data_IF_057143433955
#
_entry.id   IF_057143433955
#
_cell.length_a   1.000
_cell.length_b   1.000
_cell.length_c   1.000
_cell.angle_alpha   90.00
_cell.angle_beta   90.00
_cell.angle_gamma   90.00
#
_symmetry.space_group_name_H-M   'P 1'
#
loop_
_entity.id
_entity.type
_entity.pdbx_description
1 polymer ?
#
# COMPACT_ATOMS: atom_id res chain seq x y z
N UNK A 1 15.85 17.92 -24.45
CA UNK A 1 15.99 16.60 -23.16
C UNK A 1 14.71 16.44 -22.28
N UNK A 2 13.84 16.36 -22.27
CA UNK A 2 12.91 16.19 -21.60
C UNK A 2 12.32 14.76 -21.10
N UNK A 3 12.40 14.78 -19.43
CA UNK A 3 11.95 13.59 -18.59
C UNK A 3 10.77 14.00 -17.95
N UNK A 4 9.89 12.74 -18.68
CA UNK A 4 8.45 13.51 -17.91
C UNK A 4 8.34 12.23 -16.66
N UNK A 5 8.11 12.74 -15.69
CA UNK A 5 7.73 11.91 -14.63
C UNK A 5 6.58 12.18 -14.39
N UNK A 6 5.89 10.61 -13.81
CA UNK A 6 4.15 10.60 -13.48
C UNK A 6 3.87 11.18 -12.34
N UNK A 7 2.74 12.19 -11.64
CA UNK A 7 2.06 12.00 -10.68
C UNK A 7 1.22 11.23 -10.40
N UNK A 8 1.11 10.92 -9.06
CA UNK A 8 0.09 9.89 -8.83
C UNK A 8 -1.45 10.88 -8.41
N UNK A 9 -2.31 10.73 -9.35
CA UNK A 9 -3.44 10.97 -9.16
C UNK A 9 -4.13 12.36 -10.17
N UNK A 10 -4.08 12.35 -11.02
CA UNK A 10 -5.93 12.13 -12.13
C UNK A 10 -5.62 11.59 -13.38
N UNK A 11 -5.79 10.71 -14.05
CA UNK A 11 -6.17 10.31 -15.26
C UNK A 11 -7.42 9.47 -15.55
N UNK A 12 -8.63 10.40 -15.89
CA UNK A 12 -9.76 9.79 -17.13
C UNK A 12 -9.08 9.93 -18.27
N UNK A 13 -9.64 8.87 -18.72
CA UNK A 13 -9.25 8.06 -20.72
C UNK A 13 -8.41 8.55 -21.00
N UNK A 14 -7.83 7.07 -22.29
CA UNK A 14 -8.15 7.21 -23.69
C UNK A 14 -7.20 6.31 -24.72
N UNK A 15 -7.81 5.81 -24.68
CA UNK A 15 -7.66 4.49 -26.41
C UNK A 15 -6.35 3.84 -26.49
N UNK A 16 -6.43 2.34 -26.97
CA UNK A 16 -5.52 1.95 -27.05
C UNK A 16 -5.48 1.54 -28.49
N UNK A 17 -4.10 1.07 -29.27
CA UNK A 17 -3.91 0.57 -30.09
C UNK A 17 -3.18 -0.75 -29.69
N UNK A 18 -3.03 -2.28 -30.43
CA UNK A 18 -2.64 -3.37 -29.86
C UNK A 18 -1.54 -4.41 -30.54
N UNK A 19 -0.79 -4.90 -29.87
CA UNK A 19 0.14 -5.88 -30.85
C UNK A 19 0.50 -7.17 -29.28
N UNK A 20 -0.01 -7.72 -29.60
CA UNK A 20 0.29 -9.80 -29.17
C UNK A 20 1.10 -9.90 -27.64
N UNK A 21 0.54 -10.75 -27.14
CA UNK A 21 1.15 -12.39 -26.78
C UNK A 21 2.64 -12.51 -26.04
N UNK A 22 1.70 -12.31 -24.39
CA UNK A 22 2.55 -13.24 -23.56
C UNK A 22 2.18 -13.37 -22.08
N UNK A 23 2.33 -14.57 -21.75
CA UNK A 23 1.88 -15.21 -20.49
C UNK A 23 0.88 -14.73 -19.29
N UNK A 24 -0.31 -14.94 -18.68
CA UNK A 24 -0.77 -14.23 -18.19
C UNK A 24 0.12 -14.19 -16.68
N UNK A 25 0.80 -13.07 -15.97
CA UNK A 25 1.34 -13.30 -14.90
C UNK A 25 0.52 -12.71 -13.75
N UNK A 26 0.75 -13.51 -12.48
CA UNK A 26 -0.44 -12.95 -11.32
C UNK A 26 -0.53 -11.57 -10.93
N UNK A 27 -1.54 -11.18 -10.69
CA UNK A 27 -1.44 -9.53 -10.21
C UNK A 27 -0.78 -9.55 -8.76
N UNK A 28 0.35 -8.63 -8.06
CA UNK A 28 0.82 -8.79 -6.78
C UNK A 28 0.00 -8.10 -6.33
N UNK A 29 0.15 -8.05 -4.63
CA UNK A 29 -0.91 -7.21 -3.64
C UNK A 29 -0.05 -6.97 -2.70
N UNK A 30 0.11 -5.75 -3.18
CA UNK A 30 1.17 -4.59 -2.83
C UNK A 30 1.52 -3.47 -2.93
N UNK A 31 1.02 -2.25 -2.24
CA UNK A 31 1.25 -0.57 -1.89
C UNK A 31 2.70 -0.07 -3.36
N UNK A 32 2.64 -0.77 -3.96
CA UNK A 32 4.00 -0.55 -5.20
C UNK A 32 3.59 0.49 -6.56
N UNK A 33 4.01 0.97 -6.78
CA UNK A 33 3.98 1.76 -8.04
C UNK A 33 3.45 0.74 -9.09
N UNK A 34 2.39 0.54 -10.16
CA UNK A 34 2.17 -0.33 -11.21
C UNK A 34 3.12 -0.21 -12.26
N UNK A 35 4.11 1.16 -12.22
CA UNK A 35 4.49 1.37 -13.40
C UNK A 35 6.53 0.56 -12.78
N UNK A 36 6.89 -0.27 -11.41
CA UNK A 36 7.59 -0.50 -11.41
C UNK A 36 8.98 0.36 -10.72
N UNK A 37 8.49 1.86 -11.09
CA UNK A 37 9.40 2.68 -10.75
C UNK A 37 10.34 2.63 -8.69
N UNK A 38 11.50 2.60 -9.13
CA UNK A 38 12.14 2.44 -7.76
C UNK A 38 13.55 3.30 -8.11
N UNK A 39 13.95 3.55 -6.97
CA UNK A 39 15.60 4.00 -6.79
C UNK A 39 16.51 2.64 -7.19
N UNK A 40 17.64 2.86 -8.11
CA UNK A 40 18.59 2.09 -8.20
C UNK A 40 19.63 2.06 -7.68
N UNK A 41 20.02 2.53 -5.95
CA UNK A 41 20.83 2.26 -5.30
C UNK A 41 20.33 2.63 -4.16
N UNK A 42 20.69 2.77 -3.28
CA UNK A 42 20.62 2.14 -1.60
C UNK A 42 21.05 3.42 -0.89
N UNK A 43 22.10 4.71 -0.90
CA UNK A 43 22.13 5.35 -0.43
C UNK A 43 21.62 6.88 -1.07
N UNK A 44 20.29 6.93 -0.55
CA UNK A 44 19.73 8.06 -1.05
C UNK A 44 20.34 9.19 -0.59
N UNK A 45 20.13 10.44 -1.07
CA UNK A 45 20.45 11.85 -0.53
C UNK A 45 19.46 12.63 -0.41
N UNK A 46 18.47 13.34 0.50
CA UNK A 46 17.52 14.72 0.22
C UNK A 46 18.14 16.06 0.98
N UNK A 47 17.08 17.03 0.26
CA UNK A 47 17.30 18.26 0.10
C UNK A 47 16.08 18.83 0.44
N UNK A 48 16.32 20.08 1.44
CA UNK A 48 14.82 20.89 2.00
C UNK A 48 15.46 22.43 0.97
N UNK A 49 14.27 23.20 -0.06
CA UNK A 49 15.03 23.57 -0.93
C UNK A 49 13.92 25.02 -0.25
N UNK A 50 12.54 24.56 0.95
CA UNK A 50 12.02 25.59 1.49
C UNK A 50 11.22 25.05 2.28
N UNK A 51 11.15 26.59 3.42
CA UNK A 51 11.02 25.60 5.20
C UNK A 51 9.36 26.13 5.06
N UNK A 52 8.98 25.73 6.35
CA UNK A 52 7.12 26.38 6.14
C UNK A 52 7.64 27.74 7.74
N UNK A 53 6.86 28.40 7.04
CA UNK A 53 6.21 29.48 7.55
C UNK A 53 5.48 29.34 9.23
N UNK A 54 5.62 28.26 9.81
CA UNK A 54 4.34 27.86 11.22
C UNK A 54 5.64 27.37 11.79
N UNK A 55 6.36 26.91 11.18
CA UNK A 55 7.75 25.78 11.67
C UNK A 55 9.16 26.57 11.79
N UNK A 56 9.88 26.45 12.59
CA UNK A 56 11.08 26.75 12.50
C UNK A 56 12.11 25.62 11.91
N UNK A 57 13.36 26.43 11.01
CA UNK A 57 13.99 25.50 10.29
C UNK A 57 14.48 24.22 11.41
N UNK A 58 14.95 23.88 12.51
CA UNK A 58 15.59 23.02 12.96
C UNK A 58 14.41 22.19 13.32
N UNK A 59 13.38 22.39 13.90
CA UNK A 59 12.01 21.20 14.30
C UNK A 59 11.87 21.08 12.48
N UNK A 60 11.69 21.32 11.98
CA UNK A 60 11.59 20.88 10.25
C UNK A 60 12.59 20.09 10.32
N UNK A 61 13.90 20.06 10.21
CA UNK A 61 14.69 19.28 9.75
C UNK A 61 14.55 17.80 10.66
N UNK A 62 14.59 17.98 12.11
CA UNK A 62 13.81 16.96 12.80
C UNK A 62 12.62 16.02 12.17
N UNK A 63 11.71 16.96 12.06
CA UNK A 63 10.75 16.13 11.61
C UNK A 63 10.72 15.13 10.65
N UNK A 64 11.58 16.21 9.26
CA UNK A 64 11.96 15.15 8.11
C UNK A 64 12.77 14.12 8.93
N UNK A 65 13.66 14.58 8.98
CA UNK A 65 14.52 13.44 9.48
C UNK A 65 14.48 12.16 10.17
N UNK A 66 13.06 12.44 11.20
CA UNK A 66 12.37 11.44 11.74
C UNK A 66 11.59 10.56 10.97
N UNK A 67 11.15 10.89 9.79
CA UNK A 67 10.08 10.19 8.93
C UNK A 67 11.02 9.57 8.06
N UNK A 68 11.95 10.07 8.07
CA UNK A 68 13.06 9.26 7.03
C UNK A 68 13.46 7.97 7.83
N UNK A 69 13.71 7.97 8.76
CA UNK A 69 14.39 7.07 10.35
C UNK A 69 13.12 6.15 10.15
N UNK A 70 12.12 6.54 9.57
CA UNK A 70 10.88 5.41 10.00
C UNK A 70 10.99 4.40 8.47
N UNK A 71 11.68 4.76 7.84
CA UNK A 71 11.63 3.74 6.33
C UNK A 71 13.22 3.16 6.39
N UNK A 72 13.92 3.63 7.08
CA UNK A 72 15.85 3.45 7.28
C UNK A 72 15.53 1.89 7.89
N UNK A 73 14.67 2.18 8.95
CA UNK A 73 14.40 1.09 10.09
C UNK A 73 13.76 -0.41 9.60
N UNK A 74 13.16 -0.11 8.08
CA UNK A 74 12.48 -1.22 8.16
C UNK A 74 13.22 -1.85 6.25
N UNK A 75 13.86 -1.19 6.10
CA UNK A 75 14.55 -1.06 4.65
C UNK A 75 16.30 -0.83 4.40
N UNK A 76 16.77 -1.98 3.74
CA UNK A 76 18.10 -1.01 3.77
C UNK A 76 18.96 0.26 2.66
N UNK A 77 17.91 1.29 2.84
CA UNK A 77 17.86 2.06 2.64
C UNK A 77 18.27 3.38 3.65
N UNK A 78 19.29 4.04 2.95
CA UNK A 78 20.12 5.20 3.82
C UNK A 78 19.76 6.46 3.63
N UNK A 79 19.45 7.60 4.40
CA UNK A 79 18.78 8.91 3.66
C UNK A 79 20.54 9.64 4.45
N UNK A 80 20.11 10.83 3.39
CA UNK A 80 21.52 11.54 3.86
C UNK A 80 20.93 13.02 3.65
N UNK A 81 20.74 14.33 4.60
CA UNK A 81 20.31 15.33 4.23
C UNK A 81 21.75 16.36 3.50
N UNK A 82 21.66 16.59 2.10
CA UNK A 82 22.34 17.61 1.57
C UNK A 82 22.13 18.99 1.90
N UNK A 83 22.87 19.65 2.75
CA UNK A 83 22.63 21.21 3.72
C UNK A 83 23.29 22.00 2.31
N UNK A 84 24.27 21.83 1.16
CA UNK A 84 25.24 22.59 0.47
C UNK A 84 24.19 22.92 -0.50
N UNK A 85 24.16 24.25 -1.18
CA UNK A 85 22.85 25.02 -1.83
C UNK A 85 23.05 24.47 -3.43
N UNK A 86 24.23 24.13 -3.97
CA UNK A 86 25.35 23.86 -5.37
C UNK A 86 24.86 22.41 -5.42
N UNK A 87 24.82 21.90 -4.64
CA UNK A 87 24.47 19.90 -4.49
C UNK A 87 23.13 19.97 -5.07
N UNK A 88 22.49 18.69 -6.02
CA UNK A 88 21.61 18.17 -6.52
C UNK A 88 21.61 17.35 -5.16
N UNK A 89 20.33 16.80 -4.70
CA UNK A 89 19.65 15.32 -4.09
C UNK A 89 18.67 14.77 -4.76
N UNK A 90 18.91 13.43 -4.55
CA UNK A 90 17.69 12.18 -5.55
C UNK A 90 15.92 12.64 -4.72
N UNK A 91 15.94 13.62 -3.65
CA UNK A 91 14.60 13.60 -3.20
C UNK A 91 14.73 15.57 -2.42
N UNK A 92 13.84 16.02 -3.59
CA UNK A 92 13.99 17.61 -2.83
C UNK A 92 12.31 17.61 -2.48
N UNK A 93 12.55 18.35 -1.56
CA UNK A 93 11.58 18.78 -0.49
C UNK A 93 11.32 20.43 -0.44
N UNK A 94 9.80 20.82 -0.64
CA UNK A 94 9.60 22.03 -0.52
C UNK A 94 8.71 22.35 0.43
N UNK A 95 8.34 23.48 0.83
CA UNK A 95 6.92 24.17 1.34
C UNK A 95 6.51 25.10 0.38
N UNK A 96 5.53 24.91 -0.25
CA UNK A 96 5.19 26.18 -1.19
C UNK A 96 3.26 26.31 -0.97
N UNK A 97 2.77 27.65 -1.31
CA UNK A 97 1.62 27.99 -1.73
C UNK A 97 1.10 27.71 -2.41
N UNK A 98 -0.29 27.77 -2.83
CA UNK A 98 -1.06 27.39 -4.19
C UNK A 98 -0.43 27.37 -5.39
N UNK A 99 0.09 28.02 -6.20
CA UNK A 99 0.67 27.89 -7.45
C UNK A 99 2.41 27.80 -7.27
N UNK A 100 2.74 26.48 -7.35
CA UNK A 100 4.29 26.15 -7.03
C UNK A 100 4.37 25.15 -8.15
N UNK A 101 5.81 25.44 -8.33
CA UNK A 101 7.02 24.73 -9.58
C UNK A 101 6.16 25.09 -11.13
N UNK A 102 5.36 23.97 -11.29
CA UNK A 102 4.89 23.85 -12.71
C UNK A 102 3.53 23.67 -13.04
N UNK A 103 2.92 23.19 -11.33
CA UNK A 103 1.92 23.10 -11.06
C UNK A 103 0.47 23.72 -12.07
N UNK A 104 0.57 24.83 -12.80
CA UNK A 104 -0.61 25.69 -13.40
C UNK A 104 -0.21 25.23 -14.72
N UNK A 105 0.67 24.41 -15.48
CA UNK A 105 0.95 23.73 -16.77
C UNK A 105 0.98 22.22 -16.61
N UNK A 106 1.29 21.56 -15.61
CA UNK A 106 1.46 20.27 -15.49
C UNK A 106 0.17 19.70 -15.02
N UNK A 107 -0.52 18.52 -15.80
CA UNK A 107 -1.80 18.02 -15.54
C UNK A 107 -2.07 17.06 -14.35
N UNK A 108 0.11 16.25 -14.34
CA UNK A 108 0.39 15.72 -13.78
C UNK A 108 0.66 16.13 -12.16
N UNK A 109 0.40 17.77 -12.44
CA UNK A 109 1.10 18.26 -10.50
C UNK A 109 -0.04 19.63 -10.74
N UNK A 110 -0.79 18.78 -9.40
CA UNK A 110 -1.79 19.34 -9.08
C UNK A 110 -1.75 20.94 -7.96
N UNK A 111 -2.19 22.13 -8.41
CA UNK A 111 -1.66 22.92 -7.51
C UNK A 111 -2.37 22.82 -5.66
N UNK A 112 -1.86 23.63 -5.03
CA UNK A 112 -2.54 23.39 -3.69
C UNK A 112 -3.69 24.42 -3.16
N UNK A 113 -4.69 23.74 -2.43
CA UNK A 113 -6.16 24.83 -2.37
C UNK A 113 -6.25 25.24 -1.26
N UNK A 114 -5.02 25.40 -0.61
CA UNK A 114 -5.27 25.95 0.95
C UNK A 114 -5.35 25.60 2.10
N UNK A 115 -6.11 26.05 2.95
CA UNK A 115 -6.47 25.86 4.38
C UNK A 115 -7.45 24.56 4.29
N UNK A 116 -7.09 23.09 5.00
CA UNK A 116 -7.98 22.23 5.09
C UNK A 116 -7.59 21.18 4.22
N UNK A 117 -7.37 21.32 3.03
CA UNK A 117 -7.31 20.59 1.96
C UNK A 117 -6.10 19.60 1.30
N UNK A 118 -5.71 19.99 0.10
CA UNK A 118 -4.17 18.42 0.39
C UNK A 118 -3.38 19.36 1.35
N UNK A 119 -2.95 18.12 2.08
CA UNK A 119 -1.72 18.76 2.82
C UNK A 119 -0.45 18.22 2.46
N UNK A 120 0.26 17.74 1.28
CA UNK A 120 0.81 17.61 0.11
C UNK A 120 0.71 16.67 -0.46
N UNK A 121 1.87 16.54 -1.13
CA UNK A 121 1.93 15.86 -2.35
C UNK A 121 3.42 15.30 -2.89
N UNK A 122 3.71 13.75 -3.51
CA UNK A 122 4.84 13.63 -3.78
C UNK A 122 4.61 12.97 -5.15
N UNK A 123 5.79 12.36 -5.71
CA UNK A 123 6.26 12.46 -7.15
C UNK A 123 7.01 11.12 -6.84
N UNK A 124 6.46 10.21 -7.51
CA UNK A 124 6.98 8.90 -7.32
C UNK A 124 8.86 9.23 -8.30
N UNK A 125 9.49 7.82 -7.82
CA UNK A 125 11.43 7.83 -8.44
C UNK A 125 10.85 7.72 -10.22
N UNK A 126 12.02 8.26 -10.93
CA UNK A 126 12.82 9.00 -10.27
C UNK A 126 13.14 10.20 -10.22
N UNK A 127 12.14 11.17 -10.09
CA UNK A 127 11.79 12.35 -9.99
C UNK A 127 11.75 12.93 -8.95
N UNK A 128 11.31 12.11 -7.33
CA UNK A 128 12.03 12.42 -6.16
C UNK A 128 11.91 14.02 -5.63
N UNK A 129 10.45 14.07 -5.74
CA UNK A 129 10.13 15.51 -5.17
C UNK A 129 8.53 15.04 -4.21
N UNK A 130 8.76 16.24 -3.24
CA UNK A 130 7.85 16.14 -2.30
C UNK A 130 7.45 17.50 -1.78
N UNK A 131 6.19 18.20 -1.98
CA UNK A 131 5.81 19.30 -1.91
C UNK A 131 4.73 19.51 -0.52
N UNK A 132 4.60 20.35 0.62
CA UNK A 132 3.99 20.65 1.51
C UNK A 132 3.26 21.56 1.21
N UNK A 133 1.75 21.65 1.43
CA UNK A 133 1.41 23.18 1.60
C UNK A 133 1.39 23.74 2.60
N UNK A 134 1.76 24.97 2.31
CA UNK A 134 2.51 26.35 2.99
C UNK A 134 1.35 26.84 3.57
N UNK A 135 -0.04 26.82 3.36
CA UNK A 135 -0.81 27.14 4.42
C UNK A 135 -1.01 26.70 5.05
N UNK A 136 -0.88 25.46 5.38
CA UNK A 136 -0.93 24.54 5.93
C UNK A 136 -0.30 24.40 7.28
N UNK A 137 -0.45 24.77 8.70
CA UNK A 137 -0.40 24.53 9.64
C UNK A 137 0.56 23.28 10.62
N UNK A 138 1.92 23.52 10.16
CA UNK A 138 3.21 22.74 10.79
C UNK A 138 3.41 21.99 11.39
N UNK A 139 3.49 21.09 12.46
CA UNK A 139 4.22 21.02 13.88
C UNK A 139 4.47 19.72 14.22
N UNK A 140 5.44 19.69 14.90
CA UNK A 140 6.64 18.81 15.43
C UNK A 140 5.60 17.97 16.51
N UNK A 141 4.76 17.52 16.30
CA UNK A 141 3.86 16.39 17.28
C UNK A 141 2.46 16.05 16.95
N UNK A 142 1.89 15.25 17.42
CA UNK A 142 0.40 15.01 17.33
C UNK A 142 -0.24 16.02 17.45
N UNK A 143 -0.85 16.36 15.82
CA UNK A 143 -1.82 16.35 14.99
C UNK A 143 -3.30 16.82 15.94
N UNK A 144 -3.66 17.75 16.12
CA UNK A 144 -4.28 18.33 16.69
C UNK A 144 -5.02 20.12 16.65
N UNK A 145 -6.25 20.26 17.03
CA UNK A 145 -7.32 21.46 16.61
C UNK A 145 -6.47 22.47 17.59
N UNK A 146 -6.50 23.69 16.89
CA UNK A 146 -6.30 25.01 17.60
C UNK A 146 -6.95 26.00 18.31
N UNK A 147 -7.90 25.69 19.44
CA UNK A 147 -9.06 26.50 19.88
C UNK A 147 -8.67 27.87 19.81
N UNK A 148 -7.24 28.12 19.66
CA UNK A 148 -7.14 29.67 19.94
C UNK A 148 -6.53 30.17 18.64
N UNK A 149 -6.07 29.57 17.50
CA UNK A 149 -5.92 29.85 16.36
C UNK A 149 -6.85 29.56 15.11
N UNK A 150 -8.23 28.99 15.41
CA UNK A 150 -9.25 28.56 14.36
C UNK A 150 -8.65 27.70 13.70
N UNK A 151 -7.44 26.80 13.70
CA UNK A 151 -6.91 26.21 13.25
C UNK A 151 -6.37 24.33 13.48
N UNK A 152 -6.04 23.80 12.60
CA UNK A 152 -5.73 22.43 12.70
C UNK A 152 -4.35 22.80 12.29
N UNK A 153 -3.52 21.50 13.69
CA UNK A 153 -1.83 21.57 12.87
C UNK A 153 -1.53 20.15 12.77
N UNK A 154 -0.74 20.31 11.81
CA UNK A 154 -0.36 19.01 11.35
C UNK A 154 0.65 18.05 11.55
N UNK A 155 0.59 17.28 12.15
CA UNK A 155 2.04 16.09 12.28
C UNK A 155 2.55 16.38 11.34
N UNK A 156 4.08 16.89 11.13
CA UNK A 156 4.47 17.10 9.98
C UNK A 156 5.60 15.49 9.62
N UNK A 157 5.80 15.10 10.51
CA UNK A 157 6.44 14.00 10.83
C UNK A 157 5.21 12.59 10.07
N UNK A 158 3.58 12.47 9.97
CA UNK A 158 3.20 12.05 10.16
C UNK A 158 2.52 11.95 8.24
N UNK A 159 2.84 13.06 7.85
CA UNK A 159 2.43 13.58 6.55
C UNK A 159 3.72 13.16 6.08
N UNK A 160 5.05 13.94 5.75
CA UNK A 160 5.95 13.65 5.55
C UNK A 160 6.41 12.03 5.48
N UNK A 161 6.21 11.17 6.56
CA UNK A 161 6.26 9.68 6.15
C UNK A 161 5.79 9.09 5.19
N UNK A 162 4.40 9.44 5.27
CA UNK A 162 3.32 9.07 3.84
C UNK A 162 4.39 9.46 2.53
N UNK A 163 4.54 10.78 2.21
CA UNK A 163 4.97 11.28 1.23
C UNK A 163 6.33 10.66 0.87
N UNK A 164 7.10 10.93 1.97
CA UNK A 164 8.47 9.85 1.43
C UNK A 164 7.89 8.29 1.43
N UNK A 165 7.52 7.71 1.23
CA UNK A 165 6.77 6.37 0.66
C UNK A 165 6.57 6.15 -0.65
N UNK A 166 5.39 7.41 -0.91
CA UNK A 166 5.58 7.99 -2.61
C UNK A 166 6.95 8.08 -3.37
N UNK A 167 7.42 9.04 -2.28
CA UNK A 167 9.27 9.37 -3.26
C UNK A 167 10.10 8.04 -3.33
N UNK A 168 9.98 7.43 -2.70
CA UNK A 168 10.12 5.55 -2.35
C UNK A 168 10.18 4.56 -3.74
N UNK A 169 8.26 4.91 -3.84
CA UNK A 169 8.19 3.85 -5.31
C UNK A 169 6.27 3.37 -4.48
N UNK A 170 6.27 3.55 -3.20
CA UNK A 170 5.00 3.27 -2.94
C UNK A 170 3.71 3.39 -3.22
N UNK A 171 2.89 3.15 -3.77
CA UNK A 171 1.76 3.78 -4.01
C UNK A 171 0.49 3.77 -2.48
N UNK A 172 -0.75 4.46 -2.56
CA UNK A 172 -1.60 3.98 -1.43
C UNK A 172 -1.83 2.89 -1.13
N UNK A 173 -1.78 2.34 0.75
CA UNK A 173 -2.60 1.39 0.79
C UNK A 173 -4.02 1.17 0.91
N UNK A 174 -4.47 0.18 1.05
CA UNK A 174 -5.89 -0.26 0.86
C UNK A 174 -5.90 -0.82 2.58
N UNK A 175 -5.12 -1.34 3.62
CA UNK A 175 -5.27 -1.47 4.63
C UNK A 175 -5.40 0.06 5.72
N UNK A 176 -6.58 0.22 6.55
CA UNK A 176 -6.78 1.26 7.00
C UNK A 176 -5.95 1.24 8.17
N UNK A 177 -4.92 0.61 8.25
CA UNK A 177 -4.20 0.37 10.19
C UNK A 177 -2.28 0.96 8.87
N UNK A 178 -2.52 1.24 7.69
CA UNK A 178 -1.29 1.32 6.82
C UNK A 178 -0.85 3.15 6.69
N UNK A 179 0.07 3.17 7.00
CA UNK A 179 0.71 4.70 6.93
C UNK A 179 0.47 5.10 5.41
N UNK A 180 1.00 4.17 4.25
CA UNK A 180 0.19 4.42 2.89
C UNK A 180 -1.06 4.96 2.96
N UNK A 181 -2.20 4.37 3.71
CA UNK A 181 -3.30 4.72 3.44
C UNK A 181 -3.89 6.22 2.87
N UNK A 182 -4.58 6.61 2.43
CA UNK A 182 -5.40 7.91 1.81
C UNK A 182 -5.56 8.32 2.77
N UNK A 183 -6.32 7.97 3.88
CA UNK A 183 -6.67 8.53 4.87
C UNK A 183 -5.89 8.43 6.50
N UNK A 184 -4.56 7.95 6.18
CA UNK A 184 -3.85 7.98 7.24
C UNK A 184 -3.83 9.05 8.15
N UNK A 185 -3.91 10.22 8.07
CA UNK A 185 -3.78 11.50 8.68
C UNK A 185 -5.09 11.81 9.36
N UNK A 186 -6.11 11.35 9.08
CA UNK A 186 -7.23 11.87 9.81
C UNK A 186 -7.73 10.62 10.68
N UNK A 187 -7.05 8.78 10.74
CA UNK A 187 -7.08 8.07 11.06
C UNK A 187 -6.44 8.43 12.06
N UNK A 188 -5.11 9.14 11.91
CA UNK A 188 -3.89 9.11 12.86
C UNK A 188 -3.19 7.92 13.15
N UNK A 189 -2.93 7.58 11.87
CA UNK A 189 -2.14 6.41 11.38
C UNK A 189 -0.60 6.76 11.06
N UNK A 190 0.19 6.66 12.30
CA UNK A 190 1.45 7.14 12.49
C UNK A 190 2.60 6.38 12.34
N UNK A 191 2.86 5.24 12.50
CA UNK A 191 3.25 3.95 12.57
C UNK A 191 3.40 3.32 11.48
N UNK A 192 4.79 2.64 10.60
CA UNK A 192 4.88 1.89 9.31
C UNK A 192 4.02 0.53 9.57
N UNK A 193 3.00 0.20 9.31
CA UNK A 193 2.00 -1.15 9.44
C UNK A 193 3.39 -2.54 8.55
N UNK A 194 2.26 -3.33 8.94
CA UNK A 194 2.80 -4.55 7.98
C UNK A 194 2.57 -4.71 6.56
N UNK A 195 1.42 -4.07 6.12
CA UNK A 195 1.46 -4.02 4.35
C UNK A 195 2.48 -3.00 4.36
N UNK A 196 2.77 -1.83 4.65
CA UNK A 196 4.18 -0.42 4.21
C UNK A 196 4.98 -1.27 4.62
N UNK A 197 5.88 -2.36 5.21
CA UNK A 197 7.06 -2.95 5.38
C UNK A 197 7.16 -3.87 4.06
N UNK A 198 5.81 -4.95 3.99
CA UNK A 198 6.03 -6.03 2.94
C UNK A 198 6.53 -4.83 1.53
N UNK A 199 5.58 -3.92 1.44
CA UNK A 199 5.63 -2.92 0.19
C UNK A 199 7.05 -2.34 0.06
N UNK A 200 7.86 -1.85 1.12
CA UNK A 200 9.11 -1.04 0.98
C UNK A 200 10.40 -2.49 0.63
N UNK A 201 9.65 -3.63 1.51
CA UNK A 201 10.90 -4.83 1.32
C UNK A 201 11.06 -5.54 -0.13
N UNK A 202 9.50 -5.29 -0.81
CA UNK A 202 9.41 -5.73 -2.09
C UNK A 202 10.10 -5.13 -3.27
N UNK A 203 10.40 -3.79 -2.75
CA UNK A 203 11.19 -3.03 -3.69
C UNK A 203 12.93 -3.10 -3.30
N UNK A 204 12.81 -3.12 -2.05
CA UNK A 204 14.34 -2.18 -1.83
C UNK A 204 14.91 -3.90 -1.06
N UNK A 205 14.33 -5.24 -0.60
CA UNK A 205 14.52 -6.03 0.01
C UNK A 205 14.64 -5.97 1.22
N UNK A 206 15.03 -6.55 2.26
CA UNK A 206 14.70 -6.67 3.16
C UNK A 206 16.56 -7.11 4.50
N UNK A 207 16.07 -6.45 5.93
CA UNK A 207 17.62 -6.32 6.30
C UNK A 207 17.41 -7.70 7.68
N UNK A 208 19.01 -8.19 7.77
CA UNK A 208 19.24 -8.94 8.46
C UNK A 208 19.07 -8.50 10.19
N UNK A 209 18.12 -9.14 10.89
CA UNK A 209 17.81 -8.77 12.23
C UNK A 209 19.54 -8.77 13.24
N UNK A 210 20.21 -10.13 12.84
CA UNK A 210 21.02 -10.15 13.30
C UNK A 210 22.68 -10.11 12.50
N UNK A 211 23.66 -9.73 13.53
CA UNK A 211 24.71 -9.44 12.85
C UNK A 211 25.35 -10.51 12.65
N UNK A 212 25.03 -11.39 13.37
CA UNK A 212 25.27 -13.06 12.88
C UNK A 212 25.26 -13.52 11.85
N UNK A 213 24.54 -13.43 11.01
CA UNK A 213 24.09 -13.71 9.70
C UNK A 213 24.55 -13.92 8.82
N UNK A 214 26.06 -13.34 8.53
CA UNK A 214 27.07 -13.78 7.70
C UNK A 214 27.66 -15.36 7.65
N UNK A 215 28.14 -15.61 9.39
CA UNK A 215 29.25 -16.79 9.81
C UNK A 215 28.04 -17.61 9.60
N UNK A 216 26.61 -17.59 9.99
CA UNK A 216 25.07 -18.64 9.78
C UNK A 216 25.58 -19.03 8.67
N UNK A 217 25.47 -18.54 7.45
CA UNK A 217 25.22 -18.35 5.97
C UNK A 217 26.27 -19.41 5.67
N UNK A 218 27.82 -19.00 6.01
CA UNK A 218 28.73 -19.54 5.48
C UNK A 218 28.69 -21.44 6.03
N UNK A 219 28.49 -21.56 7.14
CA UNK A 219 27.95 -22.73 7.79
C UNK A 219 26.60 -23.65 7.30
N UNK A 220 26.00 -22.80 6.66
CA UNK A 220 25.10 -23.57 5.23
C UNK A 220 23.73 -23.47 6.24
N UNK A 221 23.51 -22.81 7.40
CA UNK A 221 22.26 -22.63 7.90
C UNK A 221 21.13 -21.92 6.90
N UNK A 222 21.22 -21.37 6.01
CA UNK A 222 20.13 -20.56 5.02
C UNK A 222 19.71 -21.92 4.38
N UNK A 223 20.20 -23.21 4.51
CA UNK A 223 19.35 -24.86 3.97
C UNK A 223 19.28 -25.21 5.12
N UNK A 224 20.01 -25.84 5.95
CA UNK A 224 20.07 -26.64 7.12
C UNK A 224 18.49 -25.94 8.19
N UNK A 225 18.56 -24.73 8.03
CA UNK A 225 17.75 -24.16 9.30
C UNK A 225 17.04 -22.86 8.46
N UNK A 226 15.77 -22.93 7.43
CA UNK A 226 15.48 -21.81 6.34
C UNK A 226 14.64 -20.98 7.17
N UNK A 227 13.87 -21.72 8.06
CA UNK A 227 12.74 -20.95 8.42
C UNK A 227 13.17 -19.68 9.63
N UNK A 228 14.28 -20.31 10.47
CA UNK A 228 15.07 -19.53 11.32
C UNK A 228 16.12 -18.28 10.87
N UNK A 229 16.54 -18.75 9.66
CA UNK A 229 17.71 -17.65 8.57
C UNK A 229 15.94 -16.98 8.11
N UNK A 230 15.26 -17.30 7.76
CA UNK A 230 14.09 -16.39 7.30
C UNK A 230 13.61 -15.38 7.70
N UNK A 231 13.57 -16.00 9.28
CA UNK A 231 13.10 -15.14 10.14
C UNK A 231 14.24 -14.33 11.08
N UNK A 232 15.01 -14.24 10.59
CA UNK A 232 16.37 -13.45 11.69
C UNK A 232 17.59 -12.51 10.35
N UNK A 233 17.46 -13.67 9.37
CA UNK A 233 18.86 -13.52 8.12
C UNK A 233 18.04 -13.66 6.70
N UNK A 234 17.17 -12.89 6.77
CA UNK A 234 16.36 -13.07 5.01
C UNK A 234 17.27 -12.42 4.18
N UNK A 235 17.95 -11.34 4.53
CA UNK A 235 18.96 -10.85 3.31
C UNK A 235 19.92 -11.82 3.20
N UNK A 236 20.61 -12.28 4.35
CA UNK A 236 22.03 -12.99 4.28
C UNK A 236 21.80 -14.14 3.01
N UNK A 237 20.20 -14.73 3.11
CA UNK A 237 20.01 -15.60 2.46
C UNK A 237 19.44 -16.11 1.68
N UNK A 238 19.07 -14.61 1.15
CA UNK A 238 18.56 -14.67 0.13
C UNK A 238 16.55 -14.60 -0.19
N UNK A 239 16.33 -14.63 0.86
CA UNK A 239 15.16 -15.21 1.71
C UNK A 239 14.08 -14.08 1.55
N UNK A 240 14.43 -13.04 1.24
CA UNK A 240 13.94 -11.63 1.61
C UNK A 240 12.38 -11.42 0.58
N UNK A 241 11.72 -12.57 -0.55
CA UNK A 241 11.20 -11.97 -1.36
C UNK A 241 10.50 -13.47 -1.09
N UNK A 242 10.77 -14.71 -0.59
CA UNK A 242 10.20 -15.77 -0.53
C UNK A 242 8.94 -15.59 0.62
N UNK A 243 7.52 -15.94 -0.13
CA UNK A 243 6.43 -15.77 0.95
C UNK A 243 6.86 -16.41 1.89
N UNK A 244 6.35 -15.94 3.15
CA UNK A 244 6.48 -16.71 4.72
C UNK A 244 5.36 -18.52 4.07
N UNK A 245 6.19 -18.72 3.76
CA UNK A 245 6.02 -20.62 3.86
C UNK A 245 4.41 -20.42 4.02
N UNK A 246 3.87 -20.73 2.82
CA UNK A 246 2.03 -21.12 2.82
C UNK A 246 2.27 -22.41 3.34
N UNK A 247 1.43 -22.77 4.48
CA UNK A 247 1.72 -24.16 4.86
C UNK A 247 1.32 -25.16 3.56
N UNK A 248 2.44 -25.82 3.60
CA UNK A 248 2.37 -26.54 2.45
C UNK A 248 1.57 -27.62 2.55
N UNK A 249 0.57 -28.18 2.63
CA UNK A 249 -0.18 -28.92 1.41
C UNK A 249 -1.48 -28.62 1.25
N UNK A 250 -1.52 -28.75 -0.43
CA UNK A 250 -3.01 -28.67 -0.96
C UNK A 250 -3.63 -29.59 -0.04
N UNK A 251 -4.92 -28.99 0.26
CA UNK A 251 -6.07 -29.73 0.70
C UNK A 251 -6.49 -29.73 -1.07
N UNK A 252 -6.90 -30.60 -1.57
CA UNK A 252 -7.64 -30.94 -2.93
C UNK A 252 -8.40 -30.05 -2.78
N UNK A 253 -9.15 -29.37 -4.08
CA UNK A 253 -10.36 -28.68 -4.07
C UNK A 253 -11.15 -29.62 -3.57
N UNK A 254 -12.24 -28.98 -2.68
CA UNK A 254 -13.28 -29.57 -2.40
C UNK A 254 -14.29 -29.98 -3.94
N UNK A 255 -14.29 -31.34 -4.24
CA UNK A 255 -14.72 -31.56 -5.55
C UNK A 255 -16.12 -30.80 -6.02
N UNK A 256 -16.81 -29.53 -5.13
CA UNK A 256 -17.91 -29.27 -5.37
C UNK A 256 -18.01 -27.35 -4.95
N UNK A 257 -16.80 -27.01 -5.93
CA UNK A 257 -16.40 -25.64 -6.39
C UNK A 257 -17.44 -25.34 -7.58
N UNK A 258 -18.79 -24.37 -6.91
CA UNK A 258 -19.54 -23.72 -8.46
C UNK A 258 -18.61 -22.89 -9.08
N UNK A 259 -18.36 -22.92 -10.04
CA UNK A 259 -17.37 -21.65 -10.77
C UNK A 259 -18.95 -20.82 -11.55
N UNK A 260 -18.48 -19.52 -11.08
CA UNK A 260 -19.87 -18.58 -11.82
C UNK A 260 -19.22 -17.02 -12.19
N UNK A 261 -19.21 -17.34 -13.83
CA UNK A 261 -18.68 -16.08 -14.71
C UNK A 261 -19.94 -15.24 -14.81
N UNK A 262 -19.09 -13.90 -14.48
CA UNK A 262 -19.78 -12.94 -14.15
C UNK A 262 -19.59 -11.70 -14.66
N UNK A 263 -20.36 -10.68 -15.65
CA UNK A 263 -20.01 -9.90 -15.90
C UNK A 263 -19.70 -8.45 -15.12
N UNK A 264 -18.86 -7.85 -15.29
CA UNK A 264 -17.91 -6.45 -14.57
C UNK A 264 -19.37 -5.47 -14.05
N UNK A 265 -18.68 -5.72 -13.14
CA UNK A 265 -20.11 -4.50 -11.94
C UNK A 265 -21.40 -5.16 -12.00
N UNK A 266 -21.41 -6.22 -12.15
CA UNK A 266 -22.75 -7.22 -11.62
C UNK A 266 -22.55 -7.43 -10.09
N UNK A 267 -23.52 -7.40 -9.24
CA UNK A 267 -23.75 -7.72 -8.03
C UNK A 267 -24.23 -9.28 -8.00
N UNK A 268 -23.22 -10.15 -7.38
CA UNK A 268 -23.55 -11.27 -7.12
C UNK A 268 -24.10 -11.67 -5.55
N UNK A 269 -25.03 -12.17 -5.25
CA UNK A 269 -25.58 -12.68 -4.09
C UNK A 269 -25.02 -13.95 -3.65
N UNK A 270 -24.56 -14.73 -2.75
CA UNK A 270 -24.22 -15.92 -1.97
C UNK A 270 -24.89 -15.88 -0.70
N UNK A 271 -25.95 -17.02 -0.33
CA UNK A 271 -26.37 -17.57 0.74
C UNK A 271 -25.93 -18.64 1.69
N UNK A 272 -25.53 -18.63 2.57
CA UNK A 272 -24.80 -19.70 3.56
C UNK A 272 -25.70 -20.65 4.06
N UNK A 273 -25.69 -22.28 4.36
CA UNK A 273 -26.62 -22.71 4.79
C UNK A 273 -27.80 -23.51 4.12
N UNK A 274 -29.03 -24.30 4.38
CA UNK A 274 -29.94 -24.59 4.17
C UNK A 274 -31.45 -23.75 4.35
N UNK A 275 -32.24 -24.01 3.56
CA UNK A 275 -33.49 -23.26 4.10
C UNK A 275 -34.53 -23.68 5.02
N UNK A 276 -34.11 -24.22 5.96
CA UNK A 276 -34.71 -24.95 6.92
C UNK A 276 -34.33 -23.84 8.08
N UNK A 277 -35.68 -23.42 9.33
CA UNK A 277 -35.81 -22.22 10.21
C UNK A 277 -34.98 -22.44 11.28
N UNK A 278 -34.86 -23.55 11.85
CA UNK A 278 -34.63 -24.27 13.64
C UNK A 278 -33.26 -23.08 13.78
N UNK A 279 -32.86 -22.29 14.15
CA UNK A 279 -32.36 -21.22 14.74
C UNK A 279 -30.85 -21.07 13.51
N UNK A 280 -30.65 -19.69 13.19
CA UNK A 280 -29.89 -19.11 12.42
C UNK A 280 -28.07 -19.63 12.86
N UNK A 281 -27.29 -20.83 11.76
CA UNK A 281 -26.05 -21.33 12.43
C UNK A 281 -25.16 -19.86 12.37
N UNK A 282 -24.26 -20.11 13.01
CA UNK A 282 -22.83 -19.12 13.28
C UNK A 282 -22.38 -19.36 12.18
N UNK A 283 -22.00 -18.58 11.07
CA UNK A 283 -21.23 -18.93 9.82
C UNK A 283 -20.05 -17.98 9.71
N UNK A 284 -18.80 -18.38 9.35
CA UNK A 284 -18.25 -17.22 8.54
C UNK A 284 -17.95 -17.72 7.33
N UNK A 285 -17.29 -16.72 6.57
CA UNK A 285 -17.07 -16.77 5.31
C UNK A 285 -15.67 -16.57 5.15
N UNK A 286 -14.98 -16.97 4.20
CA UNK A 286 -13.62 -16.88 3.64
C UNK A 286 -13.59 -16.22 2.36
N UNK A 287 -12.35 -15.69 1.93
CA UNK A 287 -11.79 -15.18 0.48
C UNK A 287 -10.48 -15.89 0.06
N UNK A 288 -10.46 -16.79 -0.64
CA UNK A 288 -9.03 -17.39 -1.12
C UNK A 288 -8.48 -18.19 -0.03
N UNK A 289 -9.15 -18.57 1.39
CA UNK A 289 -8.90 -19.50 2.32
C UNK A 289 -8.75 -18.52 3.46
N UNK A 290 -8.75 -17.37 3.28
CA UNK A 290 -8.38 -15.87 4.53
C UNK A 290 -9.50 -15.54 5.02
N UNK A 291 -10.45 -15.50 6.28
CA UNK A 291 -11.71 -15.41 6.68
C UNK A 291 -11.79 -14.02 6.56
N UNK A 292 -12.90 -13.77 5.99
CA UNK A 292 -13.56 -12.26 6.25
C UNK A 292 -14.39 -11.92 7.53
N UNK A 293 -13.78 -10.80 8.41
CA UNK A 293 -14.04 -10.51 9.50
C UNK A 293 -15.17 -9.51 9.62
N UNK A 294 -14.91 -8.51 8.56
CA UNK A 294 -16.09 -7.11 8.15
C UNK A 294 -16.34 -6.98 6.88
N UNK A 295 -17.34 -6.24 6.69
CA UNK A 295 -17.88 -6.29 5.20
C UNK A 295 -17.25 -4.17 5.04
N UNK A 296 -16.40 -5.06 3.85
CA UNK A 296 -16.34 -3.37 2.80
C UNK A 296 -17.09 -2.91 2.24
N UNK A 297 -17.82 -1.66 2.38
CA UNK A 297 -18.90 -1.01 1.79
C UNK A 297 -18.42 -0.76 0.22
N UNK A 298 -19.34 -1.04 -0.40
CA UNK A 298 -19.13 -1.19 -1.84
C UNK A 298 -18.60 -2.23 -2.90
N UNK A 299 -17.74 -3.27 -2.19
CA UNK A 299 -17.33 -4.30 -2.76
C UNK A 299 -18.18 -5.65 -2.29
N UNK A 300 -17.59 -5.89 -0.75
CA UNK A 300 -18.25 -6.65 -0.57
C UNK A 300 -18.95 -6.91 1.07
N UNK A 301 -20.38 -7.44 0.83
CA UNK A 301 -21.32 -6.86 2.13
C UNK A 301 -21.80 -7.96 2.54
N UNK A 302 -21.02 -8.48 3.71
CA UNK A 302 -21.72 -9.50 4.66
C UNK A 302 -22.94 -9.25 5.79
N UNK A 303 -24.45 -9.92 5.64
CA UNK A 303 -24.69 -9.66 6.51
C UNK A 303 -25.62 -10.56 7.04
N UNK A 304 -25.32 -11.44 8.32
CA UNK A 304 -25.96 -12.83 8.87
C UNK A 304 -25.29 -13.56 7.72
N UNK A 305 -26.32 -14.10 7.39
CA UNK A 305 -25.29 -15.71 6.44
C UNK A 305 -25.12 -15.45 4.65
N UNK A 306 -25.22 -13.99 4.22
CA UNK A 306 -25.58 -13.45 3.05
C UNK A 306 -24.84 -12.73 3.14
N UNK A 307 -23.77 -13.23 1.71
CA UNK A 307 -22.39 -12.62 1.31
C UNK A 307 -22.83 -12.00 -0.01
N UNK A 308 -22.68 -10.31 -0.12
CA UNK A 308 -23.20 -10.04 -1.61
C UNK A 308 -21.16 -9.11 -2.17
N UNK A 309 -21.09 -9.55 -3.23
CA UNK A 309 -19.96 -8.80 -3.89
C UNK A 309 -20.66 -8.21 -5.22
N UNK A 310 -19.61 -7.19 -5.61
CA UNK A 310 -19.55 -6.66 -6.79
C UNK A 310 -18.65 -7.11 -8.07
N UNK A 311 -18.85 -8.06 -8.68
CA UNK A 311 -17.69 -8.74 -9.24
C UNK A 311 -17.23 -7.67 -10.35
N UNK A 312 -15.81 -7.71 -9.88
CA UNK A 312 -14.72 -7.54 -10.18
C UNK A 312 -13.83 -7.58 -10.25
N UNK A 313 -12.21 -7.13 -10.65
CA UNK A 313 -10.90 -7.77 -11.13
C UNK A 313 -10.47 -8.26 -9.29
N UNK A 314 -10.60 -7.08 -8.28
CA UNK A 314 -10.35 -7.55 -7.00
C UNK A 314 -11.37 -8.49 -5.87
N UNK A 315 -12.86 -8.86 -6.69
CA UNK A 315 -13.27 -9.79 -6.22
C UNK A 315 -13.36 -10.90 -7.15
N UNK A 316 -13.00 -11.00 -7.61
CA UNK A 316 -12.66 -12.18 -8.39
C UNK A 316 -11.84 -12.91 -7.36
N UNK A 317 -12.30 -14.29 -7.32
CA UNK A 317 -11.39 -15.41 -6.10
C UNK A 317 -12.59 -16.77 -5.67
N UNK A 318 -11.87 -17.32 -5.08
CA UNK A 318 -12.66 -18.49 -4.32
C UNK A 318 -13.38 -18.15 -3.18
N UNK A 319 -14.44 -17.77 -3.12
CA UNK A 319 -15.44 -17.31 -2.04
C UNK A 319 -15.89 -18.80 -1.23
N UNK A 320 -15.73 -19.06 0.05
CA UNK A 320 -16.12 -20.34 0.85
C UNK A 320 -16.97 -20.11 2.05
N UNK A 321 -18.01 -20.52 2.51
CA UNK A 321 -18.63 -19.67 3.41
C UNK A 321 -18.84 -21.68 4.25
N UNK A 322 -18.24 -21.61 5.84
CA UNK A 322 -18.43 -22.28 6.66
C UNK A 322 -19.48 -22.04 7.85
N UNK A 323 -20.28 -23.13 7.79
CA UNK A 323 -21.79 -23.13 9.07
C UNK A 323 -20.97 -23.95 10.36
N UNK A 324 -21.19 -23.24 11.24
CA UNK A 324 -20.79 -23.75 12.23
C UNK A 324 -21.85 -24.12 13.77
N UNK A 325 -21.63 -25.52 14.37
CA UNK A 325 -22.48 -25.81 15.03
C UNK A 325 -22.27 -26.17 16.02
N UNK A 326 -22.19 -26.15 17.39
CA UNK A 326 -21.76 -26.60 18.86
C UNK A 326 -19.94 -26.34 18.80
N UNK A 327 -19.39 -25.69 17.75
CA UNK A 327 -18.03 -25.16 17.81
C UNK A 327 -17.56 -26.21 16.19
N UNK A 328 -18.26 -26.88 15.95
CA UNK A 328 -17.60 -27.57 14.79
C UNK A 328 -18.51 -27.40 13.58
N UNK A 329 -17.26 -27.47 12.94
CA UNK A 329 -18.02 -27.11 10.97
C UNK A 329 -19.04 -28.13 10.64
N UNK A 330 -19.93 -27.94 10.28
CA UNK A 330 -21.20 -28.95 10.09
C UNK A 330 -21.19 -29.16 8.38
N UNK A 331 -20.91 -27.98 7.27
CA UNK A 331 -21.08 -28.14 6.56
C UNK A 331 -20.36 -27.02 5.70
N UNK A 332 -19.93 -27.05 4.45
CA UNK A 332 -18.57 -25.94 3.46
C UNK A 332 -19.49 -25.83 2.49
N UNK A 333 -19.63 -24.60 1.79
CA UNK A 333 -19.94 -24.45 -0.17
C UNK A 333 -19.48 -23.39 -0.56
N UNK A 334 -18.69 -23.96 -1.83
CA UNK A 334 -17.61 -22.98 -2.39
C UNK A 334 -18.07 -22.25 -3.70
N UNK A 335 -17.63 -21.24 -4.00
CA UNK A 335 -18.20 -20.78 -5.16
C UNK A 335 -16.76 -19.77 -6.18
N UNK A 336 -16.28 -20.34 -7.17
CA UNK A 336 -15.37 -19.67 -7.52
C UNK A 336 -16.16 -18.21 -8.98
N UNK A 337 -15.59 -17.32 -8.15
CA UNK A 337 -16.04 -15.90 -9.43
C UNK A 337 -15.10 -15.55 -10.24
N UNK A 338 -15.23 -16.00 -11.73
CA UNK A 338 -14.82 -15.39 -12.42
C UNK A 338 -15.43 -14.29 -13.93
N UNK A 339 -14.91 -13.41 -13.78
CA UNK A 339 -15.27 -12.07 -14.87
C UNK A 339 -15.71 -12.73 -15.78
N UNK A 340 -16.69 -12.29 -16.65
CA UNK A 340 -17.04 -12.73 -18.52
C UNK A 340 -16.05 -12.12 -19.29
N UNK A 341 -15.08 -12.87 -20.27
CA UNK A 341 -14.52 -12.21 -21.20
C UNK A 341 -15.56 -11.07 -21.54
N UNK A 342 -15.07 -9.73 -22.32
CA UNK A 342 -16.01 -8.66 -23.14
C UNK A 342 -15.58 -9.41 -24.25
N UNK A 343 -16.76 -9.68 -24.70
CA UNK A 343 -17.17 -9.94 -26.32
C UNK A 343 -16.79 -8.93 -27.45
N UNK A 344 -15.82 -9.22 -28.51
CA UNK A 344 -15.64 -8.09 -28.71
C UNK A 344 -16.76 -7.45 -29.68
N UNK A 345 -17.02 -5.96 -29.57
CA UNK A 345 -18.36 -5.15 -30.00
C UNK A 345 -18.02 -4.84 -31.50
N UNK A 346 -18.53 -6.06 -32.64
CA UNK A 346 -18.89 -6.30 -33.93
C UNK A 346 -19.14 -4.95 -34.21
N UNK A 347 -18.58 -3.97 -34.77
CA UNK A 347 -18.71 -2.70 -34.98
C UNK A 347 -17.81 -2.27 -35.50
#
# INVERSE_FOLDING_TARGET
MGAGGLSVESLSSVKHHPVTGAALSRSKRYAINPLGHKWKHFNLTYKIVKFPNTLNKDDTRKAISIAFSKWSDVSPLYFAEITNPNKSADIIIGFYTWNHTDCWWSPLHPCFDGLNGELAHAFLPPRGEIHFDNHEFWILGKSRFSWKQGVWLNDLVQVAAHEIGHALGLWHSRDPQALMHPNATYTGQRNIAQDDIWGIQRLYGCMDKKRVCDPWARLGFCERRKSFMKKHCARRCDLCYEPLEAVTTPTPLPANVKIKMVPRGKVVGFRCGTKNPRSPPKVSWYKDGEQLLISIPGYIIMKDRDLRIVANEFNEGTYTCRVHRSGNVVSANSWAIRLKPEQPSNS
#
